data_IF_833206645443
#
_entry.id   IF_833206645443
#
_cell.length_a   1.000
_cell.length_b   1.000
_cell.length_c   1.000
_cell.angle_alpha   90.00
_cell.angle_beta   90.00
_cell.angle_gamma   90.00
#
_symmetry.space_group_name_H-M   'P 1'
#
loop_
_entity.id
_entity.type
_entity.pdbx_description
1 polymer ?
#
# COMPACT_ATOMS: atom_id res chain seq x y z
N UNK A 1 -15.94 0.74 -4.96
CA UNK A 1 -15.32 1.29 -5.86
C UNK A 1 -13.44 0.60 -6.32
N UNK A 2 -13.10 0.96 -7.20
CA UNK A 2 -11.93 0.36 -8.04
C UNK A 2 -11.03 2.12 -8.27
N UNK A 3 -10.02 1.90 -7.76
CA UNK A 3 -8.70 3.06 -7.94
C UNK A 3 -7.20 2.46 -8.25
N UNK A 4 -7.50 2.77 -9.63
CA UNK A 4 -5.97 2.37 -10.12
C UNK A 4 -5.09 3.48 -10.42
N UNK A 5 -4.05 3.56 -9.68
CA UNK A 5 -3.44 4.90 -9.67
C UNK A 5 -1.96 4.27 -9.96
N UNK A 6 -0.52 5.34 -9.10
CA UNK A 6 0.56 5.00 -9.19
C UNK A 6 1.16 4.71 -7.63
N UNK A 7 2.29 4.13 -7.35
CA UNK A 7 2.73 4.55 -5.87
C UNK A 7 3.02 5.31 -5.50
N UNK A 8 3.42 6.64 -6.22
CA UNK A 8 3.45 7.87 -4.56
C UNK A 8 2.17 7.95 -4.78
N UNK A 9 0.62 8.20 -4.95
CA UNK A 9 -0.32 8.53 -5.29
C UNK A 9 -0.90 7.43 -4.08
N UNK A 10 -0.86 6.62 -4.35
CA UNK A 10 -1.07 4.99 -3.38
C UNK A 10 -0.57 5.10 -2.06
N UNK A 11 0.48 5.62 -2.36
CA UNK A 11 0.92 5.79 -0.83
C UNK A 11 0.01 6.87 0.18
N UNK A 12 0.42 8.27 -0.96
CA UNK A 12 -0.69 9.30 -0.09
C UNK A 12 -2.00 8.80 0.08
N UNK A 13 -2.65 8.24 -0.46
CA UNK A 13 -4.00 7.66 0.14
C UNK A 13 -3.88 7.01 1.11
N UNK A 14 -2.95 5.87 1.03
CA UNK A 14 -2.41 5.12 2.60
C UNK A 14 -2.55 5.86 3.49
N UNK A 15 -1.41 6.62 3.51
CA UNK A 15 -1.59 7.66 4.56
C UNK A 15 -2.25 8.40 5.14
N UNK A 16 -3.36 9.00 4.25
CA UNK A 16 -4.48 9.49 4.78
C UNK A 16 -5.49 9.00 5.58
N UNK A 17 -5.74 7.22 4.87
CA UNK A 17 -6.69 6.39 5.53
C UNK A 17 -6.00 5.79 7.12
N UNK A 18 -4.46 5.82 6.72
CA UNK A 18 -4.20 4.84 8.19
C UNK A 18 -3.73 5.59 9.37
N UNK A 19 -3.42 7.39 8.49
CA UNK A 19 -2.80 8.34 9.55
C UNK A 19 -1.54 8.03 9.84
N UNK A 20 -0.99 7.72 8.73
CA UNK A 20 0.76 7.49 8.56
C UNK A 20 1.14 8.57 8.92
N UNK A 21 2.42 8.49 10.01
CA UNK A 21 3.18 9.65 9.88
C UNK A 21 4.47 9.74 8.95
N UNK A 22 4.98 11.22 8.58
CA UNK A 22 5.57 11.42 7.35
C UNK A 22 6.86 10.66 7.60
N UNK A 23 7.55 10.15 9.39
CA UNK A 23 8.76 9.59 8.85
C UNK A 23 9.08 8.04 8.44
N UNK A 24 6.97 7.07 8.93
CA UNK A 24 6.76 6.32 8.26
C UNK A 24 6.10 5.73 6.92
N UNK A 25 5.59 7.10 6.66
CA UNK A 25 5.29 7.15 4.75
C UNK A 25 6.40 6.87 3.92
N UNK A 26 7.77 6.74 4.27
CA UNK A 26 9.07 7.10 3.60
C UNK A 26 8.99 5.27 3.39
N UNK A 27 8.84 4.26 4.47
CA UNK A 27 9.17 3.03 4.46
C UNK A 27 7.88 2.10 3.75
N UNK A 28 6.95 3.19 3.68
CA UNK A 28 6.00 1.91 3.23
C UNK A 28 6.32 1.96 1.67
N UNK A 29 6.29 0.55 1.36
CA UNK A 29 6.75 -0.33 -0.09
C UNK A 29 5.20 -0.76 -0.73
N UNK A 30 4.62 -0.24 -1.41
CA UNK A 30 3.12 -0.61 -1.98
C UNK A 30 3.93 -2.12 -3.47
N UNK A 31 2.96 -3.65 -3.58
CA UNK A 31 3.71 -3.98 -4.50
C UNK A 31 2.71 -3.71 -6.09
N UNK A 32 3.43 -3.79 -7.00
CA UNK A 32 3.10 -3.66 -8.08
C UNK A 32 2.04 -4.36 -8.57
N UNK A 33 1.04 -4.00 -8.82
CA UNK A 33 -0.40 -5.29 -9.51
C UNK A 33 -1.03 -5.89 -8.47
N UNK A 34 -0.74 -5.65 -7.24
CA UNK A 34 -1.66 -6.43 -5.92
C UNK A 34 -2.24 -5.76 -5.80
N UNK A 35 -3.76 -6.16 -5.49
CA UNK A 35 -5.11 -5.53 -4.60
C UNK A 35 -4.67 -5.24 -3.46
N UNK A 36 -5.00 -4.09 -3.18
CA UNK A 36 -5.37 -3.86 -1.71
C UNK A 36 -6.61 -3.22 -1.03
N UNK A 37 -7.33 -4.11 -0.33
CA UNK A 37 -8.57 -4.14 -0.16
C UNK A 37 -8.85 -2.64 1.26
N UNK A 38 -9.46 -2.36 1.30
CA UNK A 38 -10.26 -1.45 2.55
C UNK A 38 -11.40 -1.89 2.59
N UNK A 39 -12.01 -1.84 4.13
CA UNK A 39 -12.62 -1.83 4.82
C UNK A 39 -13.20 -0.45 5.17
N UNK A 40 -13.89 0.33 5.00
CA UNK A 40 -14.42 1.35 5.56
C UNK A 40 -16.05 1.30 6.82
N UNK A 41 -15.78 2.39 7.58
CA UNK A 41 -17.14 2.48 8.64
C UNK A 41 -18.12 3.75 7.77
N UNK A 42 -19.01 3.60 8.03
CA UNK A 42 -20.24 4.93 7.66
C UNK A 42 -19.51 6.13 7.59
N UNK A 43 -18.49 6.77 8.27
CA UNK A 43 -17.87 7.94 8.41
C UNK A 43 -16.26 7.90 7.33
N UNK A 44 -16.19 7.06 6.70
CA UNK A 44 -14.76 6.56 6.20
C UNK A 44 -13.45 6.15 6.58
N UNK A 45 -13.69 5.69 8.00
CA UNK A 45 -12.48 5.13 8.93
C UNK A 45 -12.58 4.09 8.34
N UNK A 46 -10.86 3.61 7.95
CA UNK A 46 -10.60 2.15 7.64
C UNK A 46 -11.09 1.02 9.13
N UNK A 47 -11.40 0.23 9.09
CA UNK A 47 -11.59 -0.77 9.93
C UNK A 47 -10.30 -2.12 9.45
N UNK A 48 -10.02 -2.54 8.70
CA UNK A 48 -9.19 -3.39 8.28
C UNK A 48 -9.03 -2.91 6.82
N UNK A 49 -7.53 -3.36 6.50
CA UNK A 49 -6.78 -3.25 5.13
C UNK A 49 -5.87 -4.76 4.67
N UNK A 50 -6.20 -5.15 3.54
CA UNK A 50 -5.29 -6.51 3.14
C UNK A 50 -5.06 -6.74 2.13
N UNK A 51 -3.99 -7.48 1.71
CA UNK A 51 -3.95 -7.92 0.30
C UNK A 51 -4.52 -8.81 -0.10
N UNK A 52 -5.08 -8.89 -1.36
CA UNK A 52 -5.70 -10.32 -2.10
C UNK A 52 -4.67 -11.32 -2.98
N UNK A 53 -4.51 -12.32 -2.45
CA UNK A 53 -3.92 -13.03 -3.70
C UNK A 53 -3.13 -13.76 -2.48
N UNK A 54 -2.23 -14.21 -3.08
CA UNK A 54 -1.18 -15.54 -2.66
C UNK A 54 0.20 -14.38 -1.72
N UNK A 55 0.23 -15.39 -0.28
CA UNK A 55 0.71 -13.98 0.19
C UNK A 55 2.32 -14.29 0.34
N UNK A 56 2.89 -15.42 -0.42
CA UNK A 56 4.51 -15.22 -0.67
C UNK A 56 4.87 -14.43 -1.56
N UNK A 57 4.13 -14.64 -2.87
CA UNK A 57 3.92 -13.58 -3.98
C UNK A 57 4.22 -12.35 -3.68
N UNK A 58 2.98 -11.99 -2.94
CA UNK A 58 2.91 -10.50 -2.30
C UNK A 58 4.36 -10.24 -1.84
N UNK A 59 5.01 -10.80 -0.84
CA UNK A 59 5.38 -10.64 0.32
C UNK A 59 7.16 -9.97 -1.21
N UNK A 60 7.19 -11.23 -2.03
CA UNK A 60 8.52 -11.34 -2.72
C UNK A 60 8.26 -9.89 -3.89
N UNK A 61 7.20 -9.38 -3.87
CA UNK A 61 7.01 -8.34 -5.25
C UNK A 61 6.98 -7.39 -4.36
N UNK A 62 6.80 -6.67 -2.90
CA UNK A 62 6.85 -5.99 -1.98
C UNK A 62 8.55 -5.68 -1.60
N UNK A 63 9.14 -6.91 -1.50
CA UNK A 63 10.77 -7.18 -1.59
C UNK A 63 11.51 -6.39 -2.71
N UNK A 64 10.78 -6.66 -3.81
CA UNK A 64 11.10 -6.28 -5.11
C UNK A 64 11.05 -4.54 -5.12
N UNK A 65 9.87 -4.25 -4.97
CA UNK A 65 9.59 -2.73 -5.04
C UNK A 65 11.05 -2.03 -3.94
N UNK A 66 11.17 -2.80 -2.82
CA UNK A 66 12.19 -2.08 -1.70
C UNK A 66 12.85 -2.23 -1.98
N UNK A 67 13.65 -2.92 -2.97
CA UNK A 67 15.25 -3.08 -3.57
C UNK A 67 15.29 -2.09 -5.06
N UNK A 68 13.96 -1.66 -5.56
CA UNK A 68 14.30 -0.45 -6.60
C UNK A 68 15.08 0.82 -6.62
N UNK A 69 14.95 1.27 -5.02
CA UNK A 69 15.80 2.22 -4.92
C UNK A 69 17.28 1.91 -3.95
N UNK A 70 17.44 0.54 -4.33
CA UNK A 70 18.88 -0.16 -3.71
C UNK A 70 19.55 -0.01 -5.03
N UNK A 71 20.56 0.40 -5.32
CA UNK A 71 21.83 1.10 -6.26
C UNK A 71 20.61 1.13 -7.96
N UNK A 72 21.21 2.09 -8.42
CA UNK A 72 22.53 2.36 -9.38
C UNK A 72 23.83 2.31 -8.79
#
# INVERSE_FOLDING_TARGET
VVIAAHGNSLRALVKHLDNISEDKIVSLNIPTGVPLVYELDAQLKPIKSYYLGDQDKIKAAMASVANQGKSK
#
